data_IF_346907306052
#
_entry.id   IF_346907306052
#
_cell.length_a   1.000
_cell.length_b   1.000
_cell.length_c   1.000
_cell.angle_alpha   90.00
_cell.angle_beta   90.00
_cell.angle_gamma   90.00
#
_symmetry.space_group_name_H-M   'P 1'
#
loop_
_entity.id
_entity.type
_entity.pdbx_description
1 polymer ?
#
# COMPACT_ATOMS: atom_id res chain seq x y z
N UNK A 1 -1.63 51.81 16.45
CA UNK A 1 -0.98 51.33 17.34
C UNK A 1 -0.29 52.48 17.83
N UNK A 2 -1.04 52.10 19.34
CA UNK A 2 -0.96 52.83 20.85
C UNK A 2 0.53 52.86 20.79
N UNK A 3 1.28 54.65 21.26
CA UNK A 3 2.52 54.54 21.68
C UNK A 3 3.05 53.90 22.77
N UNK A 4 4.45 53.83 23.05
CA UNK A 4 4.96 52.72 24.30
C UNK A 4 4.45 53.96 25.19
N UNK A 5 4.46 53.25 26.77
CA UNK A 5 4.16 54.68 27.85
C UNK A 5 5.88 54.21 28.01
N UNK A 6 6.41 56.04 28.26
CA UNK A 6 7.38 56.03 28.40
C UNK A 6 8.40 55.84 30.17
N UNK A 7 7.31 55.25 31.19
CA UNK A 7 7.37 55.54 32.24
C UNK A 7 7.74 54.17 32.70
N UNK A 8 8.22 53.39 32.50
CA UNK A 8 8.27 52.17 32.57
C UNK A 8 8.86 51.79 33.93
N UNK A 9 9.00 50.81 34.69
CA UNK A 9 9.54 50.18 35.98
C UNK A 9 10.59 49.67 36.01
N UNK A 10 11.76 48.95 35.95
CA UNK A 10 13.13 48.18 35.73
C UNK A 10 12.24 47.17 35.79
N UNK A 11 11.16 46.25 36.23
CA UNK A 11 11.11 45.27 36.22
C UNK A 11 9.97 45.10 34.91
N UNK A 12 9.01 46.14 34.84
CA UNK A 12 8.20 46.11 33.59
C UNK A 12 8.69 46.33 32.46
N UNK A 13 10.01 46.67 32.34
CA UNK A 13 11.01 46.93 31.47
C UNK A 13 11.34 45.47 31.02
N UNK A 14 12.04 44.76 31.71
CA UNK A 14 12.84 43.22 32.12
C UNK A 14 11.42 42.28 31.44
N UNK A 15 10.25 42.34 31.69
CA UNK A 15 9.23 41.17 31.45
C UNK A 15 8.64 42.26 29.72
N UNK A 16 9.06 43.33 29.56
CA UNK A 16 8.56 43.83 27.79
C UNK A 16 9.47 42.90 27.43
N UNK A 17 11.05 43.24 27.69
CA UNK A 17 11.99 42.81 27.09
C UNK A 17 11.94 41.30 26.93
N UNK A 18 11.64 40.43 27.76
CA UNK A 18 11.35 38.69 27.68
C UNK A 18 10.24 38.99 26.88
N UNK A 19 9.04 39.14 26.81
CA UNK A 19 7.96 38.90 25.74
C UNK A 19 8.55 39.26 24.21
N UNK A 20 9.28 40.34 24.31
CA UNK A 20 9.77 40.33 22.84
C UNK A 20 10.72 39.67 22.68
N UNK A 21 11.83 39.03 23.65
CA UNK A 21 12.38 38.08 23.22
C UNK A 21 11.53 36.41 22.87
N UNK A 22 10.79 36.53 23.64
CA UNK A 22 9.95 34.89 23.58
C UNK A 22 9.01 35.31 21.86
N UNK A 23 8.34 36.69 21.69
CA UNK A 23 7.89 36.20 20.20
C UNK A 23 8.70 36.45 19.02
N UNK A 24 10.00 37.12 19.30
CA UNK A 24 10.58 36.67 18.07
C UNK A 24 11.45 35.24 17.85
N UNK A 25 10.91 34.64 19.21
CA UNK A 25 11.54 33.19 19.12
C UNK A 25 10.25 32.12 18.76
N UNK A 26 9.52 32.67 18.78
CA UNK A 26 7.92 31.83 18.48
C UNK A 26 8.24 32.22 16.64
N UNK A 27 8.29 33.50 16.57
CA UNK A 27 7.86 33.82 14.70
C UNK A 27 9.11 32.62 14.41
N UNK A 28 10.33 32.90 14.66
CA UNK A 28 11.50 31.98 14.37
C UNK A 28 11.29 30.21 14.17
N UNK A 29 10.39 30.31 15.10
CA UNK A 29 10.12 28.82 15.38
C UNK A 29 9.05 28.06 14.18
N UNK A 30 8.11 29.55 14.22
CA UNK A 30 7.09 29.20 12.74
C UNK A 30 7.27 29.18 11.69
N UNK A 31 8.51 29.85 11.38
CA UNK A 31 9.42 30.10 10.20
C UNK A 31 10.22 29.02 9.33
N UNK A 32 10.55 28.74 10.65
CA UNK A 32 11.11 27.35 10.90
C UNK A 32 10.46 26.32 10.35
N UNK A 33 8.86 25.69 10.44
CA UNK A 33 8.18 24.90 10.76
C UNK A 33 7.86 25.40 9.43
N UNK A 34 7.53 26.40 8.93
CA UNK A 34 6.69 26.83 7.30
C UNK A 34 8.25 25.93 6.30
N UNK A 35 9.22 26.36 6.64
CA UNK A 35 10.11 26.39 5.61
C UNK A 35 10.61 24.25 5.61
N UNK A 36 10.63 23.64 6.70
CA UNK A 36 10.19 22.02 7.08
C UNK A 36 9.23 21.67 6.13
N UNK A 37 7.93 22.68 6.60
CA UNK A 37 6.88 21.75 5.62
C UNK A 37 6.82 21.76 3.75
N UNK A 38 7.37 23.00 3.83
CA UNK A 38 7.37 23.72 2.05
C UNK A 38 8.73 22.23 1.81
N UNK A 39 9.73 22.03 2.59
CA UNK A 39 10.58 21.29 2.02
C UNK A 39 9.82 19.62 1.67
N UNK A 40 9.63 19.27 3.24
CA UNK A 40 8.74 17.82 2.85
C UNK A 40 7.60 17.97 1.49
N UNK A 41 6.45 18.86 1.54
CA UNK A 41 6.01 19.22 0.41
C UNK A 41 6.96 19.23 -1.24
N UNK A 42 8.11 19.94 -1.05
CA UNK A 42 8.90 19.74 -2.27
C UNK A 42 9.47 18.31 -2.90
N UNK A 43 9.46 17.52 -1.57
CA UNK A 43 10.01 16.10 -1.68
C UNK A 43 9.24 15.05 -1.97
N UNK A 44 7.73 15.34 -1.45
CA UNK A 44 6.51 14.50 -1.58
C UNK A 44 6.18 15.08 -3.86
N UNK A 45 6.37 16.19 -3.57
CA UNK A 45 6.07 16.33 -5.43
C UNK A 45 7.29 15.79 -6.10
N UNK A 46 8.68 15.55 -5.95
CA UNK A 46 9.47 15.33 -6.77
C UNK A 46 9.02 13.72 -6.55
N UNK A 47 9.09 12.92 -5.72
CA UNK A 47 8.79 11.37 -5.37
C UNK A 47 7.47 10.97 -6.42
N UNK A 48 6.53 12.11 -6.39
CA UNK A 48 5.09 12.04 -7.57
C UNK A 48 5.41 12.14 -8.73
N UNK A 49 6.22 12.92 -9.18
CA UNK A 49 6.74 13.18 -10.49
C UNK A 49 7.26 11.69 -10.94
N UNK A 50 8.61 11.46 -10.10
CA UNK A 50 8.99 10.14 -10.60
C UNK A 50 8.23 8.79 -10.99
N UNK A 51 7.09 8.86 -9.59
CA UNK A 51 6.19 7.77 -9.89
C UNK A 51 5.14 7.39 -11.06
N UNK A 52 5.07 9.07 -11.36
CA UNK A 52 4.50 9.66 -12.83
C UNK A 52 4.51 9.21 -13.98
N UNK A 53 6.41 9.42 -13.77
CA UNK A 53 7.19 8.91 -15.41
C UNK A 53 6.78 7.36 -14.89
N UNK A 54 7.30 6.48 -13.99
CA UNK A 54 6.91 5.19 -13.72
C UNK A 54 5.82 4.90 -14.11
N UNK A 55 4.71 5.37 -13.85
CA UNK A 55 3.60 5.12 -14.42
C UNK A 55 3.14 4.93 -16.16
N UNK A 56 3.79 5.88 -16.70
CA UNK A 56 3.75 6.23 -18.27
C UNK A 56 4.37 5.29 -18.76
N UNK A 57 5.50 4.66 -18.17
CA UNK A 57 5.79 3.59 -18.54
C UNK A 57 5.48 2.32 -18.99
N UNK A 58 4.56 2.27 -17.18
CA UNK A 58 4.37 0.62 -17.18
C UNK A 58 2.86 0.32 -17.87
N UNK A 59 1.85 2.01 -18.69
CA UNK A 59 1.26 1.42 -19.32
C UNK A 59 1.64 1.50 -20.90
N UNK A 60 2.50 1.49 -21.36
CA UNK A 60 3.25 0.86 -22.61
C UNK A 60 3.40 -0.60 -22.42
N UNK A 61 3.78 -1.43 -21.30
CA UNK A 61 4.50 -2.43 -21.07
C UNK A 61 3.09 -3.19 -21.18
N UNK A 62 3.46 -4.82 -21.10
CA UNK A 62 2.48 -6.18 -21.24
C UNK A 62 2.03 -6.12 -19.52
N UNK A 63 0.52 -6.07 -20.00
CA UNK A 63 -0.01 -6.32 -18.05
C UNK A 63 0.55 -7.07 -17.26
N UNK A 64 0.81 -8.35 -17.65
CA UNK A 64 1.73 -9.31 -16.50
C UNK A 64 2.71 -8.43 -15.77
N UNK A 65 4.00 -7.90 -16.79
CA UNK A 65 5.14 -7.18 -16.81
C UNK A 65 4.59 -6.09 -15.67
N UNK A 66 3.82 -5.39 -16.39
CA UNK A 66 3.78 -4.16 -15.09
C UNK A 66 3.27 -4.50 -13.94
N UNK A 67 2.74 -5.43 -13.70
CA UNK A 67 1.72 -6.01 -12.27
C UNK A 67 3.03 -6.44 -11.59
N UNK A 68 3.65 -7.44 -12.15
CA UNK A 68 5.01 -7.52 -11.21
C UNK A 68 6.03 -6.34 -11.08
N UNK A 69 5.66 -5.40 -11.46
CA UNK A 69 7.07 -4.18 -11.23
C UNK A 69 6.11 -3.70 -10.11
N UNK A 70 5.04 -3.19 -10.50
CA UNK A 70 4.31 -2.83 -9.25
C UNK A 70 4.13 -3.28 -8.01
N UNK A 71 3.86 -4.40 -8.04
CA UNK A 71 3.79 -5.92 -6.70
C UNK A 71 5.17 -5.41 -6.01
N UNK A 72 6.54 -5.75 -7.10
CA UNK A 72 7.77 -6.00 -6.31
C UNK A 72 7.80 -3.87 -5.32
N UNK A 73 7.58 -3.07 -6.01
CA UNK A 73 7.56 -1.79 -5.49
C UNK A 73 6.77 -1.60 -4.33
N UNK A 74 5.51 -1.98 -4.47
CA UNK A 74 4.58 -2.27 -3.33
C UNK A 74 5.35 -2.95 -2.05
N UNK A 75 5.90 -4.15 -2.27
CA UNK A 75 6.86 -4.72 -1.06
C UNK A 75 7.94 -4.16 -1.27
N UNK A 76 9.06 -3.46 -1.67
CA UNK A 76 9.88 -2.69 -1.53
C UNK A 76 9.97 -1.50 -0.38
N UNK A 77 8.74 -0.70 -0.90
CA UNK A 77 8.48 0.49 -0.39
C UNK A 77 7.55 0.48 0.86
N UNK A 78 6.73 -1.43 1.08
CA UNK A 78 5.56 -1.64 1.91
C UNK A 78 4.57 -0.35 2.25
N UNK A 79 4.08 -0.33 0.63
CA UNK A 79 2.98 0.84 1.18
C UNK A 79 2.25 0.11 -0.22
N UNK A 80 1.16 0.74 -0.84
CA UNK A 80 0.29 1.02 -1.56
C UNK A 80 0.68 1.51 -2.67
N UNK A 81 0.65 1.25 -4.28
CA UNK A 81 1.43 2.10 -5.13
C UNK A 81 0.18 3.40 -5.40
N UNK A 82 0.63 4.56 -5.38
CA UNK A 82 -0.67 5.70 -4.97
C UNK A 82 -1.54 5.69 -6.86
N UNK A 83 -2.46 6.49 -6.72
CA UNK A 83 -3.25 6.44 -7.78
C UNK A 83 -2.95 7.55 -8.16
N UNK A 84 -2.64 7.66 -9.32
CA UNK A 84 -1.63 9.00 -9.93
C UNK A 84 -2.52 10.05 -11.17
N UNK A 85 -3.43 9.21 -11.59
CA UNK A 85 -4.38 9.38 -12.74
C UNK A 85 -5.93 9.58 -11.75
N UNK A 86 -6.39 11.04 -11.78
CA UNK A 86 -7.32 11.08 -10.79
C UNK A 86 -8.26 12.23 -11.59
N UNK A 87 -10.00 11.66 -11.44
CA UNK A 87 -10.51 12.54 -11.77
C UNK A 87 -10.75 13.68 -10.43
N UNK A 88 -11.51 15.19 -10.32
CA UNK A 88 -12.40 15.00 -11.60
C UNK A 88 -11.74 15.80 -12.98
N UNK A 89 -12.94 16.06 -14.35
CA UNK A 89 -12.11 16.90 -15.25
C UNK A 89 -12.03 18.36 -14.60
N UNK A 90 -10.81 18.88 -15.21
CA UNK A 90 -10.19 19.91 -15.36
C UNK A 90 -11.46 21.12 -15.56
N UNK A 91 -11.06 22.56 -15.22
CA UNK A 91 -12.55 23.47 -15.77
C UNK A 91 -11.86 24.16 -16.77
N UNK A 92 -10.77 23.49 -17.43
CA UNK A 92 -10.13 24.06 -18.75
C UNK A 92 -9.83 23.07 -19.76
N UNK A 93 -10.21 21.44 -19.55
CA UNK A 93 -9.96 20.32 -20.10
C UNK A 93 -10.96 20.11 -21.35
N UNK A 94 -10.24 20.06 -22.62
CA UNK A 94 -11.26 19.43 -23.56
C UNK A 94 -11.56 18.01 -23.31
N UNK A 95 -12.72 17.54 -23.91
CA UNK A 95 -13.47 16.42 -23.37
C UNK A 95 -12.65 15.48 -23.96
N UNK A 96 -11.94 15.55 -25.11
CA UNK A 96 -10.67 14.26 -25.72
C UNK A 96 -9.49 14.22 -24.65
N UNK A 97 -8.86 15.08 -23.86
CA UNK A 97 -8.12 14.93 -23.00
C UNK A 97 -9.08 14.54 -21.89
N UNK A 98 -9.75 14.73 -21.39
CA UNK A 98 -10.52 14.15 -20.36
C UNK A 98 -10.76 12.42 -20.10
N UNK A 99 -11.02 12.22 -21.40
CA UNK A 99 -11.14 10.80 -22.40
C UNK A 99 -9.70 10.04 -21.73
N UNK A 100 -9.10 10.35 -22.68
CA UNK A 100 -7.51 9.48 -22.88
C UNK A 100 -7.17 9.59 -21.37
N UNK A 101 -7.33 10.70 -20.43
CA UNK A 101 -6.31 10.72 -18.60
C UNK A 101 -7.56 9.44 -18.42
N UNK A 102 -8.72 9.43 -18.22
CA UNK A 102 -9.77 8.60 -17.86
C UNK A 102 -9.75 7.50 -18.41
N UNK A 103 -8.76 7.05 -19.47
CA UNK A 103 -8.37 5.62 -19.93
C UNK A 103 -7.13 5.31 -19.53
N UNK A 104 -6.22 6.39 -19.60
CA UNK A 104 -4.83 5.78 -19.10
C UNK A 104 -5.01 5.54 -17.02
N UNK A 105 -6.63 6.54 -16.39
CA UNK A 105 -6.75 5.80 -14.95
C UNK A 105 -7.31 4.84 -15.16
N UNK A 106 -8.16 4.05 -15.85
CA UNK A 106 -8.37 3.38 -15.57
C UNK A 106 -7.39 1.43 -15.88
N UNK A 107 -6.58 1.67 -16.90
CA UNK A 107 -5.72 0.49 -16.95
C UNK A 107 -4.53 0.56 -16.21
N UNK A 108 -4.42 1.88 -15.63
CA UNK A 108 -3.76 1.93 -14.64
C UNK A 108 -3.98 1.01 -13.08
N UNK A 109 -5.04 1.60 -12.62
CA UNK A 109 -6.40 1.49 -11.69
C UNK A 109 -6.15 -0.24 -12.21
N UNK A 110 -6.47 -1.17 -12.90
CA UNK A 110 -6.45 -2.68 -13.10
C UNK A 110 -4.82 -2.88 -12.74
N UNK A 111 -3.87 -2.54 -13.49
CA UNK A 111 -2.44 -2.79 -12.71
C UNK A 111 -2.29 -2.49 -11.49
N UNK A 112 -2.20 -1.48 -10.53
CA UNK A 112 -2.37 -1.79 -9.27
C UNK A 112 -3.50 -2.22 -8.20
N UNK A 113 -4.64 -2.88 -9.05
CA UNK A 113 -5.56 -3.60 -8.17
C UNK A 113 -4.75 -5.07 -8.68
N UNK A 114 -4.15 -5.74 -9.24
CA UNK A 114 -3.55 -6.50 -9.86
C UNK A 114 -2.54 -7.05 -8.54
N UNK A 115 -2.04 -5.58 -8.60
CA UNK A 115 -0.80 -6.02 -8.39
C UNK A 115 -0.46 -6.17 -6.47
N UNK A 116 -1.55 -5.68 -5.87
CA UNK A 116 -1.66 -5.83 -4.27
C UNK A 116 -1.78 -6.91 -3.93
N UNK A 117 -2.25 -8.22 -4.78
CA UNK A 117 -1.83 -9.62 -4.25
C UNK A 117 -1.41 -10.56 -5.22
N UNK A 118 -0.59 -9.91 -5.85
CA UNK A 118 0.10 -10.53 -7.17
C UNK A 118 0.88 -11.86 -6.49
N UNK A 119 1.92 -11.07 -5.34
CA UNK A 119 2.59 -11.88 -4.96
C UNK A 119 2.58 -12.97 -4.03
N UNK A 120 1.43 -12.83 -2.97
CA UNK A 120 0.75 -13.75 -2.35
C UNK A 120 0.10 -14.77 -3.25
N UNK A 121 -0.61 -14.27 -4.23
CA UNK A 121 -1.39 -15.02 -5.30
C UNK A 121 -0.06 -16.22 -5.97
N UNK A 122 0.55 -15.52 -6.33
CA UNK A 122 2.03 -16.28 -6.63
C UNK A 122 2.86 -17.56 -5.69
N UNK A 123 2.75 -16.96 -4.70
CA UNK A 123 2.98 -18.13 -3.29
C UNK A 123 1.94 -19.21 -3.63
N UNK A 124 0.72 -18.73 -3.23
CA UNK A 124 -0.45 -20.27 -3.38
C UNK A 124 -0.31 -20.75 -4.49
N UNK A 125 -0.18 -20.03 -5.98
CA UNK A 125 0.03 -21.03 -6.50
C UNK A 125 1.12 -21.93 -7.00
N UNK A 126 2.47 -21.46 -6.48
CA UNK A 126 3.23 -22.37 -6.12
C UNK A 126 3.28 -23.30 -4.99
N UNK A 127 2.44 -23.12 -4.17
CA UNK A 127 2.33 -23.85 -3.26
C UNK A 127 0.97 -25.07 -3.35
N UNK A 128 0.55 -24.75 -4.26
CA UNK A 128 -0.63 -25.51 -4.66
C UNK A 128 -0.35 -26.51 -6.00
N UNK A 129 1.14 -26.05 -6.89
CA UNK A 129 1.69 -26.86 -7.37
C UNK A 129 2.30 -27.96 -6.92
N UNK A 130 3.19 -27.66 -5.94
CA UNK A 130 3.44 -28.70 -5.44
C UNK A 130 3.03 -29.38 -4.65
N UNK A 131 2.02 -29.49 -4.03
CA UNK A 131 0.90 -30.11 -3.46
C UNK A 131 0.38 -31.22 -4.19
N UNK A 132 0.12 -30.46 -5.47
CA UNK A 132 -0.77 -31.31 -6.23
C UNK A 132 0.58 -31.94 -6.99
N UNK A 133 1.57 -32.29 -7.10
CA UNK A 133 2.69 -33.01 -7.44
C UNK A 133 3.09 -33.60 -6.98
N UNK A 134 2.61 -33.91 -5.15
CA UNK A 134 3.13 -34.96 -4.34
C UNK A 134 1.90 -35.40 -4.27
N UNK A 135 0.46 -35.31 -4.37
CA UNK A 135 -0.39 -36.34 -4.41
C UNK A 135 -0.52 -36.95 -5.64
N UNK A 136 -0.09 -36.64 -6.65
CA UNK A 136 -0.13 -36.78 -8.19
C UNK A 136 0.90 -37.95 -7.87
N UNK A 137 2.43 -37.73 -7.14
CA UNK A 137 3.61 -38.69 -6.88
C UNK A 137 2.75 -39.94 -5.90
N UNK A 138 2.06 -39.36 -5.06
CA UNK A 138 1.52 -40.53 -3.78
C UNK A 138 0.29 -41.74 -4.56
N UNK A 139 -0.15 -41.00 -5.41
CA UNK A 139 -1.11 -41.80 -6.30
C UNK A 139 -0.06 -42.66 -7.06
N UNK A 140 0.40 -42.22 -8.00
CA UNK A 140 1.35 -43.14 -8.53
C UNK A 140 1.86 -44.13 -7.86
N UNK A 141 2.87 -44.07 -6.90
CA UNK A 141 3.07 -45.08 -6.13
C UNK A 141 1.92 -45.65 -5.63
N UNK A 142 1.07 -45.46 -5.10
CA UNK A 142 -0.59 -46.91 -5.26
C UNK A 142 -1.04 -47.18 -6.25
N UNK A 143 -0.65 -46.91 -7.24
CA UNK A 143 -1.48 -47.71 -8.84
C UNK A 143 -2.72 -47.17 -9.09
N UNK A 144 -3.09 -45.64 -8.60
CA UNK A 144 -4.50 -45.45 -8.44
C UNK A 144 -4.54 -44.04 -8.91
N UNK A 145 -5.77 -43.55 -9.66
CA UNK A 145 -5.83 -42.57 -9.71
C UNK A 145 -5.24 -41.31 -8.64
N UNK A 146 -5.48 -40.37 -9.04
CA UNK A 146 -5.28 -38.56 -8.01
C UNK A 146 -7.07 -38.43 -7.02
N UNK A 147 -8.07 -38.95 -7.92
CA UNK A 147 -9.07 -38.54 -7.56
C UNK A 147 -9.56 -39.58 -6.19
N UNK A 148 -9.09 -40.78 -6.91
CA UNK A 148 -9.65 -42.10 -6.27
C UNK A 148 -8.58 -42.15 -4.83
N UNK A 149 -7.17 -41.28 -5.17
CA UNK A 149 -6.30 -40.99 -4.15
C UNK A 149 -6.70 -40.25 -2.54
N UNK A 150 -7.31 -39.13 -3.53
CA UNK A 150 -7.91 -38.00 -2.80
C UNK A 150 -9.00 -37.91 -1.98
N UNK A 151 -10.51 -39.45 -2.36
CA UNK A 151 -11.32 -39.85 -1.75
C UNK A 151 -10.88 -40.95 -0.51
N UNK A 152 -9.59 -41.94 -0.30
CA UNK A 152 -9.88 -42.25 -0.01
C UNK A 152 -8.88 -42.06 1.52
N UNK A 153 -8.11 -40.79 1.14
CA UNK A 153 -7.69 -39.77 2.13
C UNK A 153 -8.57 -39.38 2.95
N UNK A 154 -9.70 -38.41 2.29
CA UNK A 154 -10.78 -38.22 2.85
C UNK A 154 -11.80 -39.15 3.90
N UNK A 155 -11.98 -40.18 3.23
CA UNK A 155 -12.68 -41.13 4.00
C UNK A 155 -11.59 -41.63 5.30
N UNK A 156 -10.58 -41.85 4.70
CA UNK A 156 -9.74 -41.92 6.12
C UNK A 156 -9.30 -41.38 7.45
N UNK A 157 -9.70 -39.57 6.91
CA UNK A 157 -10.10 -38.73 7.60
C UNK A 157 -11.26 -38.22 8.77
N UNK A 158 -12.61 -38.66 7.58
CA UNK A 158 -13.66 -38.65 8.71
C UNK A 158 -13.69 -39.79 9.28
N UNK A 159 -13.14 -40.87 9.37
CA UNK A 159 -12.91 -42.52 10.13
C UNK A 159 -12.34 -42.06 11.42
N UNK A 160 -11.41 -41.38 11.13
CA UNK A 160 -10.52 -40.81 12.66
C UNK A 160 -10.94 -39.76 13.44
N UNK A 161 -12.03 -39.20 12.77
CA UNK A 161 -12.69 -37.92 13.05
C UNK A 161 -14.01 -38.50 14.01
N UNK A 162 -14.15 -39.56 13.30
CA UNK A 162 -15.65 -40.31 14.22
C UNK A 162 -14.95 -40.86 15.31
N UNK A 163 -14.25 -42.15 14.88
CA UNK A 163 -13.43 -42.56 16.48
C UNK A 163 -12.59 -42.19 17.14
N UNK A 164 -12.67 -40.59 16.88
CA UNK A 164 -11.99 -39.40 18.01
C UNK A 164 -13.56 -39.07 19.09
N UNK A 165 -14.54 -39.02 18.26
CA UNK A 165 -15.62 -38.54 18.70
C UNK A 165 -16.38 -39.32 20.06
N UNK A 166 -16.41 -40.79 18.85
CA UNK A 166 -16.50 -41.65 20.11
C UNK A 166 -15.99 -42.47 21.21
N UNK A 167 -14.62 -41.91 20.96
CA UNK A 167 -13.64 -41.64 22.33
C UNK A 167 -13.74 -41.00 23.21
N UNK A 168 -14.08 -39.68 22.99
CA UNK A 168 -14.21 -38.45 23.89
C UNK A 168 -15.60 -38.94 23.97
N UNK A 169 -16.84 -39.57 23.74
CA UNK A 169 -17.85 -39.70 24.57
C UNK A 169 -17.74 -40.92 25.65
N UNK A 170 -16.90 -41.64 25.01
CA UNK A 170 -16.80 -43.01 25.79
C UNK A 170 -15.74 -42.31 27.46
N UNK A 171 -14.87 -41.52 27.21
CA UNK A 171 -14.08 -41.08 28.57
C UNK A 171 -15.18 -40.26 28.90
N UNK A 172 -16.04 -39.53 29.00
CA UNK A 172 -17.06 -38.49 29.20
C UNK A 172 -18.31 -38.88 30.79
#
# INVERSE_FOLDING_TARGET
MPRPRLDLTPEERRERCRLQANARQETKRFKQKELKMAEKVATEIAEIAELYELAEELLQMSLPVAIEVVANWQREERRPFPALFTDPQADHETSKAYYARSEKARKFGLIRYMAMDHIKSAGDRRRKATFNDKEAKEAAAVGITVDAYRNRKTAARLTAKMEKIVADRIAA
#
